data_IF_067101218001
#
_entry.id   IF_067101218001
#
_cell.length_a   1.000
_cell.length_b   1.000
_cell.length_c   1.000
_cell.angle_alpha   90.00
_cell.angle_beta   90.00
_cell.angle_gamma   90.00
#
_symmetry.space_group_name_H-M   'P 1'
#
loop_
_entity.id
_entity.type
_entity.pdbx_description
1 polymer ?
#
# COMPACT_ATOMS: atom_id res chain seq x y z
N UNK A 1 -5.34 -14.79 9.60
CA UNK A 1 -6.46 -13.75 9.26
C UNK A 1 -6.73 -12.75 8.37
N UNK A 2 -6.52 -11.55 9.32
CA UNK A 2 -6.06 -10.39 8.82
C UNK A 2 -5.61 -9.67 7.22
N UNK A 3 -4.63 -10.87 6.54
CA UNK A 3 -4.11 -9.79 5.81
C UNK A 3 -5.18 -11.10 4.58
N UNK A 4 -5.62 -12.36 4.99
CA UNK A 4 -7.00 -13.19 3.64
C UNK A 4 -8.31 -11.90 3.86
N UNK A 5 -8.49 -11.16 5.19
CA UNK A 5 -9.86 -10.17 5.23
C UNK A 5 -9.23 -9.11 4.39
N UNK A 6 -8.23 -8.74 3.95
CA UNK A 6 -7.96 -7.96 2.81
C UNK A 6 -8.10 -8.09 1.79
N UNK A 7 -7.77 -9.74 1.30
CA UNK A 7 -7.41 -9.79 0.01
C UNK A 7 -9.04 -10.25 0.04
N UNK A 8 -9.98 -10.19 0.43
CA UNK A 8 -11.33 -10.79 -0.14
C UNK A 8 -12.08 -9.67 -0.01
N UNK A 9 -11.72 -8.50 0.77
CA UNK A 9 -12.14 -7.42 0.22
C UNK A 9 -11.76 -6.44 -1.21
N UNK A 10 -12.74 -5.66 -1.61
CA UNK A 10 -12.35 -4.51 -2.52
C UNK A 10 -10.72 -4.35 -2.86
N UNK A 11 -10.17 -4.23 -1.73
CA UNK A 11 -8.51 -4.19 -2.18
C UNK A 11 -8.12 -5.49 -3.00
N UNK A 12 -8.51 -6.62 -3.23
CA UNK A 12 -8.34 -7.81 -3.90
C UNK A 12 -8.08 -7.94 -4.96
N UNK A 13 -8.99 -6.44 -5.82
CA UNK A 13 -8.97 -6.46 -7.24
C UNK A 13 -9.05 -5.30 -7.82
N UNK A 14 -7.69 -4.82 -7.07
CA UNK A 14 -7.22 -3.34 -7.81
C UNK A 14 -7.82 -3.11 -9.00
N UNK A 15 -8.38 -1.67 -9.41
CA UNK A 15 -8.33 -1.39 -10.73
C UNK A 15 -6.97 -0.59 -11.68
N UNK A 16 -5.92 -1.88 -11.62
CA UNK A 16 -4.93 -1.04 -12.00
C UNK A 16 -3.99 -0.78 -10.90
N UNK A 17 -2.63 -0.75 -11.63
CA UNK A 17 -1.91 -0.29 -10.42
C UNK A 17 -1.96 1.19 -9.99
N UNK A 18 -2.32 2.19 -10.70
CA UNK A 18 -2.16 3.64 -10.55
C UNK A 18 -3.02 4.36 -8.69
N UNK A 19 -4.09 3.47 -9.27
CA UNK A 19 -5.28 3.31 -8.15
C UNK A 19 -5.31 2.89 -6.84
N UNK A 20 -3.86 2.15 -6.38
CA UNK A 20 -3.65 1.49 -5.07
C UNK A 20 -2.82 2.25 -4.09
N UNK A 21 -2.74 1.62 -2.83
CA UNK A 21 -1.52 2.04 -2.30
C UNK A 21 -0.76 1.40 -2.17
N UNK A 22 0.61 1.42 -1.72
CA UNK A 22 1.54 0.76 -1.46
C UNK A 22 2.04 0.66 0.34
N UNK A 23 2.25 -0.42 0.63
CA UNK A 23 2.96 -0.63 2.01
C UNK A 23 3.98 -1.58 2.37
N UNK A 24 4.78 -0.97 2.92
CA UNK A 24 6.42 -1.69 3.03
C UNK A 24 6.28 -2.79 4.08
N UNK A 25 4.94 -2.61 4.99
CA UNK A 25 4.23 -3.75 6.00
C UNK A 25 5.14 -4.11 6.90
N UNK A 26 6.35 -3.94 6.84
CA UNK A 26 7.79 -4.49 7.89
C UNK A 26 7.76 -3.40 8.90
N UNK A 27 8.18 -3.35 9.80
CA UNK A 27 8.94 -1.75 11.06
C UNK A 27 10.12 -1.84 10.16
N UNK A 28 10.84 -0.57 10.45
CA UNK A 28 12.02 -0.66 9.96
C UNK A 28 12.53 0.41 11.04
N UNK A 29 13.71 1.07 10.63
CA UNK A 29 14.43 1.65 11.87
C UNK A 29 15.13 2.94 10.99
N UNK A 30 14.75 4.41 11.51
CA UNK A 30 15.65 5.13 11.11
C UNK A 30 16.14 5.70 11.86
N UNK A 31 17.72 5.92 11.25
CA UNK A 31 18.79 6.69 12.06
C UNK A 31 19.05 8.05 11.84
N UNK A 32 19.06 9.36 12.64
CA UNK A 32 19.17 10.46 12.13
C UNK A 32 21.06 10.80 12.46
N UNK A 33 21.40 11.96 12.29
CA UNK A 33 22.93 12.04 12.40
C UNK A 33 23.85 12.35 13.19
N UNK A 34 22.78 12.13 15.06
CA UNK A 34 22.96 11.69 15.86
C UNK A 34 22.86 10.28 16.70
N UNK A 35 22.85 9.39 15.41
CA UNK A 35 22.43 7.96 15.99
C UNK A 35 21.36 8.09 16.61
N UNK A 36 20.55 8.84 16.80
CA UNK A 36 18.87 8.73 17.51
C UNK A 36 17.95 7.65 16.31
N UNK A 37 17.55 6.92 17.01
CA UNK A 37 16.48 5.88 15.97
C UNK A 37 15.11 6.25 16.35
N UNK A 38 13.79 6.17 15.16
CA UNK A 38 12.63 5.97 15.11
C UNK A 38 12.64 4.67 14.99
N UNK A 39 11.32 3.71 15.50
CA UNK A 39 10.31 2.82 14.04
C UNK A 39 9.56 3.33 13.45
N UNK A 40 9.45 3.44 11.92
CA UNK A 40 8.59 3.64 10.83
C UNK A 40 7.89 2.53 10.01
N UNK A 41 7.02 2.89 9.57
CA UNK A 41 6.37 2.16 8.64
C UNK A 41 6.25 3.02 7.17
N UNK A 42 6.63 2.80 5.61
CA UNK A 42 6.43 3.36 4.63
C UNK A 42 5.38 3.17 3.79
N UNK A 43 4.46 4.58 4.06
CA UNK A 43 3.22 4.35 3.13
C UNK A 43 3.38 4.95 1.82
N UNK A 44 3.20 4.37 0.31
CA UNK A 44 3.17 5.19 -0.63
C UNK A 44 1.39 5.38 -0.64
N UNK A 45 1.07 6.73 -1.02
CA UNK A 45 -0.31 6.57 -0.69
C UNK A 45 -0.86 7.33 -2.50
N UNK A 46 -1.70 6.84 -2.91
CA UNK A 46 -2.36 7.19 -4.37
C UNK A 46 -2.06 8.14 -4.68
N UNK A 47 -2.10 9.20 -5.32
CA UNK A 47 -2.72 10.78 -5.64
C UNK A 47 -3.54 10.62 -6.72
N UNK A 48 -3.88 9.12 -7.27
CA UNK A 48 -4.89 9.34 -8.35
C UNK A 48 -6.80 8.96 -7.59
N UNK A 49 -6.16 8.25 -6.38
CA UNK A 49 -7.82 8.34 -5.68
C UNK A 49 -7.69 6.48 -5.90
N UNK A 50 -8.29 5.89 -4.72
CA UNK A 50 -8.50 4.32 -4.69
C UNK A 50 -9.69 3.79 -5.23
N UNK A 51 -8.93 3.17 -6.60
CA UNK A 51 -10.52 2.31 -7.68
C UNK A 51 -9.80 0.97 -7.20
N UNK A 52 -11.23 0.00 -7.33
CA UNK A 52 -11.54 -1.27 -7.10
C UNK A 52 -12.02 -1.94 -8.25
N UNK A 53 -12.26 -2.87 -9.19
CA UNK A 53 -13.41 -3.70 -9.48
C UNK A 53 -13.98 -4.62 -8.34
N UNK A 54 -15.77 -4.46 -8.73
CA UNK A 54 -16.66 -5.57 -8.20
C UNK A 54 -15.86 -6.54 -9.16
N UNK A 55 -16.28 -7.71 -7.81
CA UNK A 55 -15.95 -9.29 -8.25
C UNK A 55 -16.07 -9.90 -9.75
N UNK A 56 -17.80 -9.26 -10.51
CA UNK A 56 -17.61 -9.42 -11.38
C UNK A 56 -17.29 -9.18 -12.24
N UNK A 57 -16.60 -7.57 -12.19
CA UNK A 57 -15.74 -7.32 -13.02
C UNK A 57 -14.71 -7.47 -13.38
N UNK A 58 -14.12 -7.94 -11.67
CA UNK A 58 -12.80 -8.60 -12.21
C UNK A 58 -12.66 -9.70 -12.98
N UNK A 59 -13.73 -11.02 -13.06
CA UNK A 59 -13.89 -11.83 -13.39
C UNK A 59 -13.68 -11.90 -15.19
N UNK A 60 -14.56 -10.93 -15.57
CA UNK A 60 -14.64 -9.89 -16.55
C UNK A 60 -13.42 -9.74 -17.78
N UNK A 61 -12.46 -8.92 -16.41
CA UNK A 61 -11.69 -8.39 -17.01
C UNK A 61 -10.12 -9.31 -17.05
N UNK A 62 -10.55 -10.45 -16.07
CA UNK A 62 -9.33 -11.35 -16.37
C UNK A 62 -9.24 -12.49 -17.65
N UNK A 63 -10.48 -12.43 -17.90
CA UNK A 63 -10.57 -13.09 -19.03
C UNK A 63 -10.04 -12.44 -20.07
N UNK A 64 -11.08 -10.94 -20.68
CA UNK A 64 -11.29 -10.01 -21.75
C UNK A 64 -9.74 -9.70 -21.78
N UNK A 65 -9.06 -9.26 -20.69
CA UNK A 65 -8.13 -8.58 -21.49
C UNK A 65 -6.87 -8.46 -19.44
N UNK A 66 -6.17 -10.19 -19.25
CA UNK A 66 -5.13 -10.50 -18.78
C UNK A 66 -4.09 -9.10 -18.42
N UNK A 67 -3.80 -8.81 -19.49
CA UNK A 67 -3.09 -7.45 -19.21
C UNK A 67 -2.75 -6.13 -18.54
N UNK A 68 -4.40 -5.74 -18.36
CA UNK A 68 -5.21 -4.63 -18.03
C UNK A 68 -4.18 -3.59 -17.52
N UNK A 69 -3.72 -4.74 -15.88
CA UNK A 69 -3.34 -3.12 -15.29
C UNK A 69 -1.38 -2.82 -15.79
N UNK A 70 -0.86 -3.37 -16.61
CA UNK A 70 0.39 -3.35 -17.23
C UNK A 70 -0.44 -2.27 -18.23
N UNK A 71 -1.23 -2.49 -19.13
CA UNK A 71 -1.73 -1.49 -20.24
C UNK A 71 -2.56 -0.36 -19.88
N UNK A 72 -2.86 0.09 -18.58
CA UNK A 72 -3.53 1.28 -18.38
C UNK A 72 -2.20 2.28 -17.44
N UNK A 73 -1.29 1.21 -17.00
CA UNK A 73 0.09 2.09 -16.32
C UNK A 73 0.38 2.63 -17.83
N UNK A 74 0.94 1.68 -18.86
CA UNK A 74 1.75 1.96 -19.90
C UNK A 74 1.00 3.02 -20.55
N UNK A 75 -0.26 3.25 -20.91
CA UNK A 75 -1.03 3.88 -21.91
C UNK A 75 -1.24 5.37 -20.98
N UNK A 76 -1.22 6.00 -19.67
CA UNK A 76 -1.69 6.61 -19.05
C UNK A 76 0.14 7.75 -18.98
N UNK A 77 1.28 6.68 -19.05
CA UNK A 77 2.60 7.41 -19.09
C UNK A 77 2.44 7.81 -20.42
N UNK A 78 2.53 6.94 -21.29
CA UNK A 78 2.40 7.65 -22.56
C UNK A 78 1.65 8.88 -23.13
N UNK A 79 0.42 9.06 -22.52
CA UNK A 79 -0.51 10.13 -22.90
C UNK A 79 0.03 11.20 -22.06
N UNK A 80 1.17 10.89 -21.27
CA UNK A 80 1.30 12.47 -20.72
C UNK A 80 0.78 12.26 -19.22
N UNK A 81 0.21 11.42 -18.93
CA UNK A 81 -0.98 11.58 -17.42
C UNK A 81 0.19 10.20 -16.16
N UNK A 82 1.03 11.09 -16.05
CA UNK A 82 1.93 10.01 -15.14
C UNK A 82 1.39 9.48 -14.01
N UNK A 83 1.22 8.78 -13.23
CA UNK A 83 0.40 8.80 -12.11
C UNK A 83 1.44 9.38 -10.89
N UNK A 84 1.08 9.70 -10.04
CA UNK A 84 2.10 9.72 -8.61
C UNK A 84 1.64 9.22 -7.49
N UNK A 85 2.48 9.00 -6.71
CA UNK A 85 2.54 8.40 -5.43
C UNK A 85 2.80 9.45 -4.03
N UNK A 86 2.50 9.77 -2.84
CA UNK A 86 2.93 10.81 -1.71
C UNK A 86 3.28 9.46 -0.48
N UNK A 87 5.17 9.46 -0.41
CA UNK A 87 5.18 8.86 0.40
C UNK A 87 4.75 9.16 1.92
N UNK A 88 4.05 8.92 2.68
CA UNK A 88 3.95 9.15 4.03
C UNK A 88 4.83 8.22 4.81
N UNK A 89 5.43 8.21 5.86
CA UNK A 89 6.23 7.90 6.97
C UNK A 89 5.41 7.76 8.09
N UNK A 90 4.85 6.68 9.02
CA UNK A 90 4.63 6.47 10.39
C UNK A 90 5.73 6.57 11.04
N UNK A 91 5.78 6.79 12.14
CA UNK A 91 7.04 6.90 12.76
C UNK A 91 6.74 6.49 14.15
N UNK A 92 7.18 5.83 15.01
CA UNK A 92 6.92 5.68 16.85
C UNK A 92 8.20 5.31 17.55
N UNK A 93 8.30 6.24 18.31
CA UNK A 93 9.68 5.95 19.49
C UNK A 93 9.74 4.81 20.24
N UNK A 94 10.61 4.31 21.00
CA UNK A 94 11.11 3.81 21.38
C UNK A 94 9.93 3.28 22.69
N UNK A 95 9.72 4.30 23.31
CA UNK A 95 8.69 4.35 24.55
C UNK A 95 7.46 4.27 23.87
N UNK A 96 6.83 4.92 23.09
CA UNK A 96 5.68 4.74 22.47
C UNK A 96 5.57 2.92 22.03
N UNK A 97 6.35 2.32 21.66
CA UNK A 97 6.31 0.70 21.09
C UNK A 97 6.67 0.02 22.47
N UNK A 98 7.26 0.34 23.75
CA UNK A 98 6.92 -0.40 24.72
C UNK A 98 5.42 -0.70 25.65
N UNK A 99 5.02 0.32 25.00
CA UNK A 99 3.50 0.30 25.78
C UNK A 99 2.77 0.45 24.53
N UNK A 100 2.72 0.35 23.54
CA UNK A 100 1.91 -0.27 22.33
C UNK A 100 1.15 -1.60 22.61
N UNK A 101 -0.14 -1.76 22.26
CA UNK A 101 -1.12 -2.65 21.87
C UNK A 101 -0.72 -3.66 21.98
N UNK A 102 0.35 -3.92 20.96
CA UNK A 102 0.53 -4.94 19.62
C UNK A 102 1.91 -4.72 19.93
N UNK A 103 2.65 -6.06 19.16
CA UNK A 103 4.07 -6.04 18.69
C UNK A 103 4.22 -5.39 17.76
N UNK A 104 5.19 -4.16 17.50
CA UNK A 104 5.65 -3.01 16.99
C UNK A 104 5.89 -3.90 15.48
N UNK A 105 6.52 -5.11 15.93
CA UNK A 105 7.44 -5.77 14.47
C UNK A 105 6.41 -7.36 14.09
N UNK A 106 4.87 -7.09 14.51
CA UNK A 106 4.27 -8.57 14.21
C UNK A 106 3.71 -7.62 12.82
N UNK A 107 3.95 -8.41 11.62
CA UNK A 107 3.62 -8.07 10.19
C UNK A 107 2.17 -8.10 10.42
N UNK A 108 1.64 -9.05 10.93
CA UNK A 108 -0.08 -8.97 11.15
C UNK A 108 -0.92 -7.86 11.66
N UNK A 109 0.20 -6.66 11.53
CA UNK A 109 -0.84 -5.70 12.71
C UNK A 109 -0.62 -4.68 12.19
N UNK A 110 -1.61 -3.57 11.87
CA UNK A 110 -1.09 -2.42 11.43
C UNK A 110 -1.09 -1.04 12.76
N UNK A 111 -0.29 0.32 12.50
CA UNK A 111 -0.06 1.11 13.28
C UNK A 111 -1.80 1.82 12.87
N UNK A 112 -2.43 2.20 13.85
CA UNK A 112 -3.83 2.84 13.12
C UNK A 112 -3.52 4.63 12.89
#
# INVERSE_FOLDING_TARGET
>A
THQVSFLFSDRGTPNGYRFMNGYGSHTFKLVNKDHKAVYCKFHFKTDEGIKNFTAEEAGKIASSNPDYAIQDLYNAIAEGNPPSWTLKIQVMTYEQAKTFRWNPFDLTKIWP
#
